data_IF_836048976800
#
_entry.id   IF_836048976800
#
_cell.length_a   1.000
_cell.length_b   1.000
_cell.length_c   1.000
_cell.angle_alpha   90.00
_cell.angle_beta   90.00
_cell.angle_gamma   90.00
#
_symmetry.space_group_name_H-M   'P 1'
#
loop_
_entity.id
_entity.type
_entity.pdbx_description
1 polymer ?
#
# COMPACT_ATOMS: atom_id res chain seq x y z
N UNK A 1 5.59 -29.39 2.89
CA UNK A 1 6.56 -27.79 3.17
C UNK A 1 5.43 -26.93 2.97
N UNK A 2 4.88 -25.43 4.30
CA UNK A 2 3.81 -24.70 3.71
C UNK A 2 4.04 -23.69 2.93
N UNK A 3 3.83 -23.50 1.89
CA UNK A 3 3.77 -22.73 0.52
C UNK A 3 3.62 -21.29 1.46
N UNK A 4 4.92 -20.51 1.00
CA UNK A 4 4.67 -18.94 1.15
C UNK A 4 4.13 -18.18 0.88
N UNK A 5 3.50 -17.63 1.32
CA UNK A 5 2.40 -16.19 0.54
C UNK A 5 3.11 -15.55 0.00
N UNK A 6 3.14 -15.07 -1.21
CA UNK A 6 3.59 -13.74 -2.12
C UNK A 6 2.77 -12.63 -1.46
N UNK A 7 3.83 -11.38 -1.27
CA UNK A 7 3.63 -10.39 -1.10
C UNK A 7 3.57 -9.07 -2.25
N UNK A 8 2.83 -8.59 -2.69
CA UNK A 8 2.67 -7.15 -3.46
C UNK A 8 2.56 -5.79 -2.45
N UNK A 9 3.36 -5.17 -2.83
CA UNK A 9 4.08 -3.77 -2.13
C UNK A 9 3.01 -2.78 -3.45
N UNK A 10 2.32 -2.05 -3.20
CA UNK A 10 1.78 -0.89 -4.23
C UNK A 10 2.07 0.41 -3.48
N UNK A 11 3.01 1.18 -4.12
CA UNK A 11 3.51 2.73 -3.75
C UNK A 11 3.74 3.63 -4.80
N UNK A 12 3.50 4.68 -4.14
CA UNK A 12 3.46 6.18 -5.08
C UNK A 12 2.82 7.35 -4.20
N UNK A 13 2.90 8.65 -4.81
CA UNK A 13 2.21 9.68 -4.05
C UNK A 13 0.51 9.41 -4.06
N UNK A 14 0.32 10.63 -3.26
CA UNK A 14 -1.21 11.01 -3.24
C UNK A 14 -2.10 11.55 -4.44
N UNK A 15 -2.48 10.98 -5.01
CA UNK A 15 -3.55 11.55 -6.47
C UNK A 15 -2.47 10.35 -7.50
N UNK A 16 -1.62 9.44 -7.02
CA UNK A 16 -0.91 8.86 -8.21
C UNK A 16 -2.21 7.53 -8.77
N UNK A 17 -3.19 7.52 -8.27
CA UNK A 17 -3.79 6.35 -8.77
C UNK A 17 -3.97 5.16 -7.91
N UNK A 18 -3.38 4.97 -7.03
CA UNK A 18 -2.65 3.34 -6.51
C UNK A 18 -4.28 2.73 -5.43
N UNK A 19 -5.08 3.71 -5.03
CA UNK A 19 -6.21 2.46 -4.69
C UNK A 19 -7.24 2.35 -6.30
N UNK A 20 -7.59 3.25 -7.09
CA UNK A 20 -8.03 3.03 -8.56
C UNK A 20 -7.36 1.75 -8.93
N UNK A 21 -6.02 1.71 -9.61
CA UNK A 21 -5.25 0.35 -9.97
C UNK A 21 -5.58 -0.94 -8.65
N UNK A 22 -5.43 -0.91 -7.79
CA UNK A 22 -5.98 -1.44 -6.29
C UNK A 22 -7.25 -1.89 -7.15
N UNK A 23 -8.15 -1.37 -6.69
CA UNK A 23 -9.62 -2.07 -7.46
C UNK A 23 -10.12 -2.43 -8.50
N UNK A 24 -8.64 -2.06 -9.77
CA UNK A 24 -8.66 -2.71 -10.63
C UNK A 24 -8.60 -4.16 -10.66
N UNK A 25 -7.53 -4.16 -10.07
CA UNK A 25 -6.50 -5.39 -10.13
C UNK A 25 -7.39 -6.19 -9.22
N UNK A 26 -8.07 -6.47 -8.28
CA UNK A 26 -9.26 -7.02 -7.57
C UNK A 26 -10.29 -7.35 -8.30
N UNK A 27 -10.80 -6.72 -8.48
CA UNK A 27 -12.07 -7.31 -10.08
C UNK A 27 -11.50 -7.58 -11.22
N UNK A 28 -10.34 -7.64 -12.00
CA UNK A 28 -10.04 -8.15 -12.67
C UNK A 28 -9.41 -9.44 -12.47
N UNK A 29 -8.91 -9.47 -11.09
CA UNK A 29 -8.80 -11.17 -10.82
C UNK A 29 -9.64 -12.03 -10.48
N UNK A 30 -8.99 -13.22 -10.50
CA UNK A 30 -10.20 -14.24 -9.67
C UNK A 30 -9.16 -15.05 -8.39
N UNK A 31 -8.28 -14.57 -8.57
CA UNK A 31 -7.12 -14.89 -7.15
C UNK A 31 -8.08 -14.44 -5.85
N UNK A 32 -7.78 -14.96 -4.45
CA UNK A 32 -8.02 -14.61 -3.59
C UNK A 32 -6.78 -14.14 -2.86
N UNK A 33 -7.37 -12.44 -2.56
CA UNK A 33 -6.42 -11.74 -2.04
C UNK A 33 -6.78 -11.47 -0.34
N UNK A 34 -5.49 -10.84 0.45
CA UNK A 34 -5.18 -10.62 1.44
C UNK A 34 -4.62 -9.01 1.59
N UNK A 35 -5.63 -8.11 1.85
CA UNK A 35 -5.84 -7.07 1.70
C UNK A 35 -5.02 -6.09 3.33
N UNK A 36 -3.90 -5.50 3.08
CA UNK A 36 -3.41 -4.18 4.66
C UNK A 36 -3.43 -2.98 3.36
N UNK A 37 -4.47 -2.03 3.96
CA UNK A 37 -4.44 -0.52 3.67
C UNK A 37 -4.12 0.70 4.58
N UNK A 38 -2.89 1.05 4.31
CA UNK A 38 -2.14 1.87 5.22
C UNK A 38 -2.37 3.40 4.36
N UNK A 39 -3.41 4.17 5.09
CA UNK A 39 -3.77 5.20 4.53
C UNK A 39 -3.84 6.54 5.91
N UNK A 40 -2.95 7.62 5.57
CA UNK A 40 -3.16 8.25 6.41
C UNK A 40 -4.40 9.06 6.18
N UNK A 41 -5.73 9.30 7.12
CA UNK A 41 -6.68 10.19 7.19
C UNK A 41 -7.58 9.03 7.52
N UNK A 42 -8.52 10.02 8.09
CA UNK A 42 -9.98 9.11 8.58
C UNK A 42 -11.06 9.03 7.43
N UNK A 43 -10.40 8.56 5.94
CA UNK A 43 -11.20 8.11 5.12
C UNK A 43 -11.31 6.32 5.03
N UNK A 44 -12.04 5.60 6.01
CA UNK A 44 -12.46 4.45 6.28
C UNK A 44 -12.20 3.62 5.18
N UNK A 45 -11.98 2.11 5.27
CA UNK A 45 -12.21 1.22 3.28
C UNK A 45 -13.50 1.71 3.24
N UNK A 46 -13.52 2.02 2.15
CA UNK A 46 -14.47 2.35 1.06
C UNK A 46 -15.01 1.11 0.51
N UNK A 47 -16.62 1.62 0.85
CA UNK A 47 -17.45 -0.39 1.09
C UNK A 47 -17.29 -0.90 -0.22
N UNK A 48 -17.22 0.14 -1.61
CA UNK A 48 -16.88 -0.61 -2.79
C UNK A 48 -15.64 -1.13 -3.36
N UNK A 49 -14.33 -0.61 -2.06
CA UNK A 49 -13.46 -1.73 -2.01
C UNK A 49 -13.54 -3.29 -1.44
N UNK A 50 -14.53 -3.50 -0.48
CA UNK A 50 -14.67 -4.74 -0.09
C UNK A 50 -15.64 -5.58 -1.03
N UNK A 51 -16.60 -4.79 -1.84
CA UNK A 51 -17.41 -5.40 -2.80
C UNK A 51 -16.79 -5.55 -4.13
N UNK A 52 -15.34 -5.72 -4.06
CA UNK A 52 -14.03 -5.76 -5.65
C UNK A 52 -13.33 -7.04 -5.05
N UNK A 53 -13.40 -6.86 -4.18
CA UNK A 53 -12.64 -9.04 -3.25
C UNK A 53 -13.57 -9.86 -3.80
N UNK A 54 -13.23 -10.62 -4.65
CA UNK A 54 -13.81 -12.13 -4.96
C UNK A 54 -13.27 -12.83 -4.06
N UNK A 55 -14.28 -13.27 -3.45
CA UNK A 55 -14.11 -14.57 -2.04
C UNK A 55 -13.99 -13.84 -0.81
N UNK A 56 -14.33 -12.67 -1.12
CA UNK A 56 -14.81 -12.06 0.37
C UNK A 56 -16.46 -11.92 0.80
N UNK A 57 -17.18 -12.49 1.54
CA UNK A 57 -18.49 -12.34 1.69
C UNK A 57 -18.63 -11.49 2.39
N UNK A 58 -19.84 -10.70 2.75
CA UNK A 58 -20.29 -9.47 3.14
C UNK A 58 -20.07 -9.76 4.60
N UNK A 59 -19.75 -10.91 4.93
CA UNK A 59 -19.69 -11.03 6.48
C UNK A 59 -17.87 -11.32 6.84
N UNK A 60 -17.27 -11.51 6.07
CA UNK A 60 -16.02 -11.52 6.13
C UNK A 60 -14.56 -10.29 6.51
N UNK A 61 -14.94 -9.75 7.45
CA UNK A 61 -14.01 -9.07 8.49
C UNK A 61 -12.76 -9.41 8.05
N UNK A 62 -12.00 -10.49 7.37
CA UNK A 62 -11.01 -10.58 7.64
C UNK A 62 -10.06 -11.06 6.51
N UNK A 63 -10.62 -10.18 5.57
CA UNK A 63 -9.99 -10.53 4.22
C UNK A 63 -9.02 -8.58 3.83
N UNK A 64 -9.34 -7.86 4.66
CA UNK A 64 -9.18 -6.47 4.68
C UNK A 64 -8.54 -6.04 5.95
N UNK A 65 -7.53 -5.39 6.23
CA UNK A 65 -6.98 -5.06 7.28
C UNK A 65 -7.07 -3.41 7.58
N UNK A 66 -7.01 -2.80 7.49
CA UNK A 66 -7.17 -1.12 7.85
C UNK A 66 -6.59 -0.92 9.01
N UNK A 67 -4.78 -0.24 8.38
CA UNK A 67 -3.91 0.04 9.77
C UNK A 67 -3.97 1.60 9.67
N UNK A 68 -4.84 1.61 11.05
CA UNK A 68 -5.64 3.10 11.33
C UNK A 68 -3.98 4.39 12.00
N UNK A 69 -3.05 3.75 12.35
CA UNK A 69 -1.91 4.66 13.05
C UNK A 69 -0.47 5.05 12.25
N UNK A 70 -1.55 5.99 11.46
CA UNK A 70 -0.25 7.17 10.79
C UNK A 70 0.89 5.80 10.17
N UNK A 71 1.74 6.36 10.04
CA UNK A 71 3.33 6.02 9.21
C UNK A 71 3.46 4.74 9.63
N UNK A 72 3.75 3.99 8.92
CA UNK A 72 4.08 2.30 9.11
C UNK A 72 5.39 2.23 9.35
N UNK A 73 5.59 3.24 8.89
CA UNK A 73 7.45 3.68 9.40
C UNK A 73 7.79 3.44 11.02
N UNK A 74 6.80 3.79 11.44
CA UNK A 74 7.09 4.39 12.83
C UNK A 74 6.17 3.13 13.51
N UNK A 75 5.40 2.62 13.40
CA UNK A 75 4.11 1.29 13.94
C UNK A 75 4.44 0.24 13.71
N UNK A 76 5.62 -0.12 12.52
CA UNK A 76 5.72 -1.41 11.98
C UNK A 76 5.65 -2.83 12.81
N UNK A 77 6.31 -2.73 14.42
CA UNK A 77 6.69 -3.74 15.02
C UNK A 77 4.65 -4.27 15.75
N UNK A 78 4.62 -2.50 15.98
CA UNK A 78 3.38 -2.97 17.15
C UNK A 78 2.04 -3.64 16.34
N UNK A 79 1.84 -3.11 15.04
CA UNK A 79 0.26 -3.42 14.19
C UNK A 79 0.78 -3.84 12.99
N UNK A 80 1.81 -4.20 12.91
CA UNK A 80 2.10 -4.73 11.21
C UNK A 80 2.38 -6.15 11.07
N UNK A 81 2.84 -6.69 12.30
CA UNK A 81 2.87 -8.23 12.38
C UNK A 81 1.97 -8.97 12.87
N UNK A 82 1.11 -8.73 13.65
CA UNK A 82 0.07 -8.74 14.17
C UNK A 82 -1.14 -8.90 13.42
N UNK A 83 -0.76 -7.86 12.41
CA UNK A 83 -1.89 -7.72 11.06
C UNK A 83 -1.64 -8.81 10.14
N UNK A 84 -0.78 -9.10 10.02
CA UNK A 84 -0.08 -10.05 8.90
C UNK A 84 -0.56 -11.60 9.32
N UNK A 85 -0.08 -12.27 11.33
CA UNK A 85 -0.79 -12.85 11.51
C UNK A 85 -2.27 -13.13 11.69
N UNK A 86 -3.23 -11.94 11.37
CA UNK A 86 -4.34 -12.11 11.67
C UNK A 86 -5.00 -12.77 10.33
N UNK A 87 -4.46 -11.99 9.32
CA UNK A 87 -4.73 -11.94 8.03
C UNK A 87 -4.52 -13.34 7.07
N UNK A 88 -3.79 -14.19 7.77
CA UNK A 88 -3.50 -15.69 7.81
C UNK A 88 -3.95 -16.58 8.20
N UNK A 89 -4.45 -16.00 9.64
CA UNK A 89 -5.20 -17.13 10.46
C UNK A 89 -6.36 -17.16 9.82
N UNK A 90 -7.18 -16.04 9.50
CA UNK A 90 -8.68 -15.70 9.31
C UNK A 90 -9.05 -16.55 7.52
N UNK A 91 -7.69 -16.39 6.96
CA UNK A 91 -8.21 -16.46 5.81
C UNK A 91 -7.01 -17.57 5.27
N UNK A 92 -6.80 -18.92 5.41
CA UNK A 92 -5.50 -19.95 4.97
C UNK A 92 -6.08 -19.98 3.67
N UNK A 93 -6.94 -19.40 2.89
CA UNK A 93 -6.87 -19.81 1.11
C UNK A 93 -6.35 -18.64 0.38
N UNK A 94 -5.65 -17.44 1.45
CA UNK A 94 -5.31 -16.27 0.10
C UNK A 94 -4.31 -17.08 -0.47
N UNK A 95 -4.13 -16.65 -1.49
CA UNK A 95 -2.90 -16.91 -2.87
C UNK A 95 -2.02 -15.62 -2.91
N UNK A 96 -2.37 -14.57 -2.30
CA UNK A 96 -1.28 -13.47 -2.05
C UNK A 96 -1.64 -12.65 -1.67
N UNK A 97 -0.89 -11.60 -1.17
CA UNK A 97 -1.17 -10.34 0.43
C UNK A 97 -0.87 -9.50 -0.89
N UNK A 98 -1.51 -8.49 -0.63
CA UNK A 98 -1.46 -7.13 -1.47
C UNK A 98 -1.57 -5.59 -0.07
N UNK A 99 -0.47 -5.06 -0.02
CA UNK A 99 -0.32 -4.23 0.49
C UNK A 99 -0.20 -2.52 -0.16
N UNK A 100 -1.40 -1.72 0.47
CA UNK A 100 -1.21 -0.54 -0.30
C UNK A 100 -0.56 0.85 1.03
N UNK A 101 0.32 1.25 0.23
CA UNK A 101 1.16 2.15 1.34
C UNK A 101 0.73 3.64 1.60
N UNK A 102 0.74 3.97 2.65
CA UNK A 102 0.60 5.74 1.88
C UNK A 102 1.38 6.72 1.40
N UNK A 103 0.22 7.32 0.38
CA UNK A 103 1.50 8.60 -0.52
C UNK A 103 2.22 9.18 0.01
N UNK A 104 2.78 9.53 1.48
CA UNK A 104 3.98 9.97 1.76
C UNK A 104 5.15 9.20 2.42
N UNK A 105 4.41 7.74 2.94
CA UNK A 105 4.96 6.57 3.45
C UNK A 105 6.58 6.50 2.67
N UNK A 106 7.48 6.53 2.87
CA UNK A 106 9.04 5.46 2.32
C UNK A 106 8.79 4.05 2.62
N UNK A 107 8.78 3.20 1.76
CA UNK A 107 8.36 1.88 1.21
C UNK A 107 9.65 1.12 2.05
N UNK A 108 10.64 1.77 1.97
CA UNK A 108 12.30 0.65 2.09
C UNK A 108 11.63 0.22 3.66
N UNK A 109 11.29 1.00 4.75
CA UNK A 109 10.89 0.13 5.96
C UNK A 109 10.10 -0.96 6.50
N UNK A 110 8.83 -0.38 5.30
CA UNK A 110 8.09 -2.22 5.03
C UNK A 110 8.68 -3.16 4.58
N UNK A 111 9.13 -3.07 3.12
CA UNK A 111 9.64 -4.01 3.02
C UNK A 111 11.15 -4.71 3.42
N UNK A 112 11.36 -3.78 4.60
CA UNK A 112 12.79 -4.39 5.21
C UNK A 112 11.81 -5.40 6.75
N UNK A 113 10.74 -5.21 7.10
CA UNK A 113 10.24 -5.84 7.72
C UNK A 113 9.33 -6.85 7.49
N UNK A 114 8.91 -7.04 6.25
CA UNK A 114 8.63 -8.12 5.48
C UNK A 114 9.68 -9.32 5.39
N UNK A 115 10.89 -9.41 5.85
CA UNK A 115 11.83 -10.05 6.04
C UNK A 115 11.93 -10.75 7.71
N UNK A 116 11.27 -10.05 8.26
CA UNK A 116 11.48 -10.48 9.82
C UNK A 116 11.34 -11.57 10.02
N UNK A 117 11.51 -12.35 11.28
CA UNK A 117 11.91 -14.00 11.63
C UNK A 117 10.58 -14.45 12.18
N UNK A 118 9.61 -13.50 12.70
CA UNK A 118 8.00 -13.74 13.07
C UNK A 118 7.50 -13.76 11.61
N UNK A 119 7.52 -13.49 10.68
CA UNK A 119 6.59 -13.68 8.98
C UNK A 119 7.12 -14.17 8.12
N UNK A 120 8.32 -14.33 8.14
CA UNK A 120 9.65 -14.94 6.84
C UNK A 120 9.27 -16.37 6.48
N UNK A 121 8.93 -16.49 7.11
CA UNK A 121 8.43 -18.14 7.01
C UNK A 121 7.14 -18.32 6.46
N UNK A 122 6.06 -17.16 6.74
CA UNK A 122 5.00 -17.91 6.11
C UNK A 122 4.65 -16.96 4.15
N UNK A 123 5.32 -15.78 4.36
CA UNK A 123 5.30 -14.25 3.57
C UNK A 123 6.57 -14.65 2.76
N UNK A 124 6.38 -13.74 1.30
CA UNK A 124 7.72 -13.06 0.87
C UNK A 124 7.67 -11.53 0.23
N UNK A 125 8.47 -11.03 0.40
CA UNK A 125 8.22 -10.33 -1.23
C UNK A 125 8.38 -10.67 -2.21
N UNK A 126 7.03 -10.49 -3.36
CA UNK A 126 7.19 -10.78 -4.59
C UNK A 126 7.64 -9.73 -5.74
N UNK A 127 6.50 -8.76 -5.50
CA UNK A 127 6.81 -7.52 -6.31
C UNK A 127 7.17 -6.29 -5.70
N UNK A 128 7.21 -5.03 -5.85
CA UNK A 128 7.36 -3.69 -5.72
C UNK A 128 7.20 -2.83 -6.76
N UNK A 129 5.41 -2.48 -6.49
CA UNK A 129 4.58 -1.60 -8.14
C UNK A 129 4.71 0.20 -7.63
N UNK A 130 5.88 0.74 -8.15
CA UNK A 130 5.58 2.29 -7.97
C UNK A 130 4.23 2.95 -9.26
N UNK A 131 3.11 3.48 -8.82
CA UNK A 131 2.55 4.16 -9.31
C UNK A 131 2.55 5.94 -9.46
N UNK A 132 3.25 5.77 -10.66
CA UNK A 132 3.03 7.56 -10.86
C UNK A 132 1.95 7.69 -11.71
N UNK A 133 1.57 9.41 -11.71
CA UNK A 133 0.47 10.16 -12.14
C UNK A 133 1.18 11.07 -13.73
N UNK A 134 0.71 10.29 -14.65
CA UNK A 134 1.46 10.42 -15.53
C UNK A 134 1.03 12.03 -16.16
N UNK A 135 0.12 12.83 -15.99
CA UNK A 135 -0.19 14.20 -16.21
C UNK A 135 0.41 15.31 -14.86
N UNK A 136 0.47 14.25 -13.94
CA UNK A 136 1.74 15.44 -12.74
C UNK A 136 3.08 15.60 -13.38
N UNK A 137 3.74 14.28 -13.78
CA UNK A 137 4.46 14.48 -14.13
C UNK A 137 5.00 15.16 -15.54
N UNK A 138 4.13 15.36 -16.47
CA UNK A 138 4.13 16.43 -17.50
C UNK A 138 4.47 17.52 -17.02
N UNK A 139 3.47 18.22 -16.21
CA UNK A 139 3.47 19.57 -15.35
C UNK A 139 4.97 19.62 -14.44
N UNK A 140 5.78 19.20 -14.61
CA UNK A 140 7.35 18.81 -13.96
C UNK A 140 7.03 18.25 -12.13
N UNK A 141 6.19 17.71 -11.77
CA UNK A 141 5.84 17.52 -10.54
C UNK A 141 5.46 16.19 -10.10
N UNK A 142 5.93 15.61 -9.48
CA UNK A 142 5.25 13.98 -8.55
C UNK A 142 3.56 14.77 -8.59
N UNK A 143 3.78 15.75 -8.23
CA UNK A 143 2.22 16.32 -7.26
C UNK A 143 1.37 16.55 -8.01
N UNK A 144 -0.03 16.59 -7.98
CA UNK A 144 -0.87 17.32 -8.51
C UNK A 144 -1.39 18.50 -7.72
N UNK A 145 -1.03 18.97 -6.66
CA UNK A 145 -2.06 19.87 -5.46
C UNK A 145 -0.98 19.98 -4.65
N UNK A 146 0.16 20.73 -4.36
CA UNK A 146 0.96 20.92 -3.82
C UNK A 146 0.27 21.70 -2.03
N UNK A 147 -0.98 22.17 -1.74
CA UNK A 147 -1.90 22.83 -0.64
C UNK A 147 -2.04 21.24 -0.16
N UNK A 148 -2.63 20.46 -0.69
CA UNK A 148 -2.73 19.15 -0.04
C UNK A 148 -1.76 18.42 1.11
N UNK A 149 -0.92 18.36 -0.31
CA UNK A 149 -0.09 17.54 0.59
C UNK A 149 1.01 18.29 1.52
N UNK A 150 1.00 20.12 1.37
CA UNK A 150 1.88 20.77 2.96
C UNK A 150 1.38 20.78 3.89
N UNK A 151 -0.10 20.86 4.12
CA UNK A 151 -1.00 20.46 5.22
C UNK A 151 -0.49 18.51 6.31
N UNK A 152 -0.56 17.90 5.17
CA UNK A 152 -0.20 16.37 5.72
C UNK A 152 1.23 16.17 5.39
N UNK A 153 2.64 17.04 5.25
CA UNK A 153 3.71 16.84 5.03
C UNK A 153 3.90 17.38 6.29
N UNK A 154 3.57 18.87 6.59
CA UNK A 154 4.29 19.47 7.69
C UNK A 154 3.36 18.40 9.41
N UNK A 155 2.77 17.56 9.25
CA UNK A 155 2.32 17.13 10.10
C UNK A 155 3.12 16.10 10.38
N UNK A 156 3.78 15.29 8.96
CA UNK A 156 4.88 14.02 9.25
C UNK A 156 5.76 14.58 9.59
N UNK A 157 6.31 16.11 9.21
CA UNK A 157 7.70 16.50 9.59
C UNK A 157 7.68 16.76 10.72
N UNK A 158 6.65 17.01 11.83
CA UNK A 158 6.25 17.00 13.07
C UNK A 158 7.09 15.65 13.75
N UNK A 159 7.23 14.10 13.36
CA UNK A 159 7.44 12.80 13.30
C UNK A 159 8.90 12.62 13.00
N UNK A 160 9.84 13.46 12.63
CA UNK A 160 11.03 13.39 12.77
C UNK A 160 11.81 12.77 10.75
N UNK A 161 11.11 12.88 10.24
CA UNK A 161 11.67 12.86 8.38
C UNK A 161 12.06 14.33 7.72
N UNK A 162 13.07 14.86 8.19
CA UNK A 162 13.72 15.93 7.26
C UNK A 162 14.08 15.82 5.57
N UNK A 163 13.10 14.48 4.98
CA UNK A 163 13.11 14.52 3.64
C UNK A 163 12.51 15.66 3.12
N UNK A 164 12.86 15.81 1.74
CA UNK A 164 12.46 16.68 0.72
C UNK A 164 11.37 15.29 -0.17
N UNK A 165 10.54 16.51 -0.64
CA UNK A 165 9.06 15.79 -1.63
C UNK A 165 10.05 14.88 -2.93
N UNK A 166 10.55 15.55 -3.20
CA UNK A 166 11.25 14.47 -4.32
C UNK A 166 12.42 13.34 -3.86
N UNK A 167 13.01 13.65 -2.34
CA UNK A 167 13.22 12.49 -1.94
C UNK A 167 12.84 11.12 -1.57
N UNK A 168 11.70 12.03 -1.15
CA UNK A 168 10.54 10.45 -1.05
C UNK A 168 10.02 10.29 -2.35
N UNK A 169 9.75 10.98 -3.98
CA UNK A 169 9.54 10.25 -4.47
C UNK A 169 10.99 9.48 -5.55
N UNK A 170 11.83 9.89 -5.37
CA UNK A 170 12.89 9.38 -5.80
C UNK A 170 13.06 7.70 -4.85
N UNK A 171 12.88 7.79 -3.54
CA UNK A 171 12.74 6.57 -3.35
C UNK A 171 11.59 5.33 -3.45
N UNK A 172 10.87 6.05 -3.78
CA UNK A 172 9.72 5.21 -4.22
C UNK A 172 10.01 4.48 -5.53
N UNK A 173 10.62 5.03 -6.46
CA UNK A 173 10.86 4.82 -7.65
C UNK A 173 11.96 3.73 -7.04
N UNK A 174 13.06 3.76 -6.64
CA UNK A 174 14.34 3.14 -6.81
C UNK A 174 14.00 1.89 -5.74
N UNK A 175 13.23 1.54 -5.09
CA UNK A 175 12.42 0.46 -4.38
C UNK A 175 11.45 -0.17 -5.25
N UNK A 176 11.10 0.09 -6.39
CA UNK A 176 9.89 -0.28 -7.28
C UNK A 176 10.43 -1.25 -8.52
N UNK A 177 10.08 -2.78 -8.43
CA UNK A 177 10.43 -3.77 -9.60
C UNK A 177 9.45 -2.85 -10.81
N UNK A 178 8.37 -2.64 -10.60
CA UNK A 178 7.48 -1.80 -11.54
C UNK A 178 7.27 -0.69 -11.63
N UNK A 179 7.17 -0.07 -12.61
CA UNK A 179 6.55 1.90 -12.60
C UNK A 179 5.81 1.59 -13.45
N UNK A 180 4.62 1.63 -12.86
CA UNK A 180 3.17 2.11 -13.61
C UNK A 180 2.71 3.54 -13.91
N UNK A 181 3.17 4.39 -14.74
CA UNK A 181 2.49 5.77 -15.19
C UNK A 181 0.81 5.68 -15.62
N UNK A 182 0.39 5.99 -14.23
CA UNK A 182 -1.35 6.23 -15.03
C UNK A 182 -1.49 7.44 -15.72
N UNK A 183 -2.24 7.57 -16.69
CA UNK A 183 -2.82 8.44 -17.31
C UNK A 183 -4.46 8.43 -16.69
N UNK A 184 -5.00 10.11 -16.00
CA UNK A 184 -5.87 10.22 -15.93
C UNK A 184 -7.06 10.88 -16.74
N UNK A 185 -6.28 10.56 -17.95
CA UNK A 185 -7.41 11.05 -19.31
C UNK A 185 -8.02 9.91 -18.76
N UNK A 186 -9.79 10.80 -18.71
CA UNK A 186 -10.91 9.77 -18.86
C UNK A 186 -10.92 9.28 -20.58
N UNK A 187 -11.05 8.27 -21.25
CA UNK A 187 -11.58 8.22 -22.01
C UNK A 187 -13.23 7.55 -22.08
#
# INVERSE_FOLDING_TARGET
MNKRIPVIVISGFLGSGKTTFLRYLLRESNKKFGLIINEFGDVGIDGDLVKSCNGCDDSDEGCIIELNNGCLCCTVQDDFIPSIKSLLNFNPDIEAIIIETSGLALPLPLIQALNWPEIRTSIYLDLVIGIVNGESMLKGSPINDLNEITNQYDELNKIDHNASIDELFEEQLEVSDIVLILSLIHI
#
